data_IF_621843332631
#
_entry.id   IF_621843332631
#
_cell.length_a   1.000
_cell.length_b   1.000
_cell.length_c   1.000
_cell.angle_alpha   90.00
_cell.angle_beta   90.00
_cell.angle_gamma   90.00
#
_symmetry.space_group_name_H-M   'P 1'
#
loop_
_entity.id
_entity.type
_entity.pdbx_description
1 polymer ?
#
# COMPACT_ATOMS: atom_id res chain seq x y z
N UNK A 1 -6.91 32.54 -12.78
CA UNK A 1 -5.44 31.72 -12.91
C UNK A 1 -6.00 30.00 -13.36
N UNK A 2 -5.38 29.40 -14.77
CA UNK A 2 -5.86 28.42 -15.53
C UNK A 2 -5.60 26.84 -14.16
N UNK A 3 -5.89 26.36 -14.00
CA UNK A 3 -5.70 24.97 -13.32
C UNK A 3 -5.22 23.96 -14.21
N UNK A 4 -3.98 23.79 -13.52
CA UNK A 4 -2.99 23.10 -13.72
C UNK A 4 -4.26 21.35 -13.57
N UNK A 5 -3.58 21.18 -14.71
CA UNK A 5 -3.78 19.53 -14.60
C UNK A 5 -2.88 18.34 -14.77
N UNK A 6 -2.28 17.71 -13.67
CA UNK A 6 -1.43 16.83 -13.31
C UNK A 6 -1.67 15.16 -14.14
N UNK A 7 -0.67 14.81 -14.56
CA UNK A 7 -0.63 13.59 -14.98
C UNK A 7 0.18 12.45 -14.80
N UNK A 8 0.51 12.35 -13.76
CA UNK A 8 2.03 12.11 -13.11
C UNK A 8 1.60 10.29 -12.46
N UNK A 9 2.53 9.48 -12.70
CA UNK A 9 2.42 8.18 -12.02
C UNK A 9 3.35 7.89 -11.03
N UNK A 10 3.24 6.98 -9.98
CA UNK A 10 4.24 7.11 -8.39
C UNK A 10 5.63 6.20 -9.33
N UNK A 11 6.97 7.16 -8.74
CA UNK A 11 7.92 6.31 -9.18
C UNK A 11 8.60 5.05 -8.58
N UNK A 12 9.41 4.67 -8.88
CA UNK A 12 9.85 3.35 -7.59
C UNK A 12 10.00 3.74 -6.67
N UNK A 13 10.85 5.24 -6.60
CA UNK A 13 10.74 5.53 -5.55
C UNK A 13 10.41 6.03 -4.72
N UNK A 14 9.10 6.04 -4.54
CA UNK A 14 7.86 6.37 -4.38
C UNK A 14 7.60 5.39 -3.58
N UNK A 15 7.21 4.10 -4.27
CA UNK A 15 6.55 2.72 -4.21
C UNK A 15 7.32 2.47 -3.28
N UNK A 16 8.77 2.16 -3.55
CA UNK A 16 9.71 1.19 -1.79
C UNK A 16 9.90 2.48 -0.89
N UNK A 17 9.42 3.70 -0.75
CA UNK A 17 9.16 4.29 0.17
C UNK A 17 8.12 4.06 1.40
N UNK A 18 7.13 3.97 0.12
CA UNK A 18 5.66 3.13 1.15
C UNK A 18 5.69 2.11 1.41
N UNK A 19 6.09 1.28 0.35
CA UNK A 19 6.42 -0.43 1.05
C UNK A 19 7.04 -0.66 2.26
N UNK A 20 8.37 0.25 2.17
CA UNK A 20 8.84 -0.14 4.04
C UNK A 20 8.42 0.72 4.74
N UNK A 21 7.39 1.89 5.15
CA UNK A 21 5.96 2.33 6.02
C UNK A 21 5.53 0.69 6.32
N UNK A 22 5.10 0.31 4.96
CA UNK A 22 3.59 -1.04 5.24
C UNK A 22 4.31 -1.96 5.58
N UNK A 23 5.34 -2.62 5.66
CA UNK A 23 5.99 -3.61 5.77
C UNK A 23 6.19 -4.40 4.02
N UNK A 24 7.10 -5.11 3.74
CA UNK A 24 6.88 -6.11 2.50
C UNK A 24 6.95 -7.52 3.17
N UNK A 25 6.14 -8.52 2.34
CA UNK A 25 6.32 -10.06 2.16
C UNK A 25 6.31 -10.04 0.91
N UNK A 26 7.24 -10.72 -0.21
CA UNK A 26 7.25 -11.44 -1.31
C UNK A 26 6.26 -12.76 -1.39
N UNK A 27 5.49 -12.19 -0.81
CA UNK A 27 4.49 -13.92 -0.89
C UNK A 27 2.98 -13.57 -0.17
N UNK A 28 2.45 -14.77 -0.24
CA UNK A 28 1.18 -14.79 0.30
C UNK A 28 1.19 -15.17 2.09
N UNK A 29 0.07 -14.46 3.10
CA UNK A 29 0.69 -14.51 4.40
C UNK A 29 -0.71 -14.26 4.69
N UNK A 30 -0.83 -14.53 6.13
CA UNK A 30 -1.78 -14.05 6.92
C UNK A 30 -2.01 -12.88 7.55
N UNK A 31 -2.44 -11.72 7.54
CA UNK A 31 -2.79 -10.53 8.23
C UNK A 31 -3.28 -11.03 9.86
N UNK A 32 -2.41 -10.13 10.64
CA UNK A 32 -2.84 -10.26 11.81
C UNK A 32 -4.58 -10.75 11.98
N UNK A 33 -5.31 -10.19 11.27
CA UNK A 33 -6.88 -10.64 11.20
C UNK A 33 -7.31 -11.58 10.41
N UNK A 34 -6.38 -12.59 10.40
CA UNK A 34 -5.82 -13.47 9.96
C UNK A 34 -6.91 -13.89 8.22
N UNK A 35 -6.63 -12.91 7.47
CA UNK A 35 -7.09 -12.41 5.95
C UNK A 35 -6.44 -12.51 5.14
N UNK A 36 -6.38 -13.63 4.03
CA UNK A 36 -5.17 -13.78 3.24
C UNK A 36 -5.04 -12.64 2.36
N UNK A 37 -3.30 -12.12 2.78
CA UNK A 37 -2.66 -10.92 2.05
C UNK A 37 -1.56 -11.14 1.48
N UNK A 38 -1.30 -10.50 0.01
CA UNK A 38 -0.19 -10.79 -1.08
C UNK A 38 0.94 -9.46 -0.76
N UNK A 39 2.07 -9.79 -0.45
CA UNK A 39 2.63 -8.60 -1.43
C UNK A 39 2.92 -7.38 0.46
N UNK A 40 2.79 -6.03 -0.33
CA UNK A 40 2.37 -4.99 0.46
C UNK A 40 0.97 -4.48 0.70
N UNK A 41 0.53 -5.47 1.81
CA UNK A 41 -1.05 -4.98 2.63
C UNK A 41 -2.17 -5.72 1.15
N UNK A 42 -2.00 -5.82 0.48
CA UNK A 42 -3.21 -6.16 -0.93
C UNK A 42 -4.21 -7.39 -0.43
N UNK A 43 -5.14 -6.84 0.11
CA UNK A 43 -6.27 -8.03 0.52
C UNK A 43 -6.73 -8.82 -0.79
N UNK A 44 -6.53 -10.38 -0.85
CA UNK A 44 -6.47 -11.16 -1.30
C UNK A 44 -8.18 -11.18 -0.99
N UNK A 45 -8.13 -11.90 0.29
CA UNK A 45 -9.44 -12.61 0.61
C UNK A 45 -9.94 -12.59 2.15
N UNK A 46 -10.91 -12.36 3.01
CA UNK A 46 -11.55 -12.50 3.92
C UNK A 46 -11.65 -13.71 4.47
N UNK A 47 -10.90 -14.69 4.59
CA UNK A 47 -10.30 -16.23 4.76
C UNK A 47 -8.90 -16.18 4.61
N UNK A 48 -8.20 -17.34 5.69
CA UNK A 48 -6.76 -17.52 5.37
C UNK A 48 -6.50 -17.88 4.19
N UNK A 49 -5.15 -17.50 3.88
CA UNK A 49 -4.40 -18.30 2.63
C UNK A 49 -4.63 -19.61 2.67
N UNK A 50 -5.35 -20.19 1.62
CA UNK A 50 -5.50 -21.76 1.07
C UNK A 50 -4.21 -21.86 0.67
N UNK A 51 -3.53 -21.63 0.00
CA UNK A 51 -1.69 -21.91 -0.59
C UNK A 51 -0.89 -22.06 0.65
N UNK A 52 -0.85 -21.03 1.84
CA UNK A 52 -0.32 -21.65 3.56
C UNK A 52 -0.78 -22.12 4.04
N UNK A 53 -1.69 -22.96 4.32
CA UNK A 53 -2.55 -23.75 4.52
C UNK A 53 -2.10 -25.41 4.04
N UNK A 54 -2.09 -25.04 2.67
CA UNK A 54 -1.50 -26.28 1.39
C UNK A 54 0.11 -26.70 2.09
N UNK A 55 0.83 -25.29 2.28
CA UNK A 55 2.08 -25.79 2.25
C UNK A 55 2.27 -26.14 4.21
N UNK A 56 1.38 -25.88 4.69
CA UNK A 56 1.23 -26.42 6.17
C UNK A 56 0.72 -27.97 6.43
N UNK A 57 0.10 -28.42 5.03
CA UNK A 57 -0.57 -29.82 5.62
C UNK A 57 0.50 -30.70 5.61
N UNK A 58 2.02 -30.80 5.70
CA UNK A 58 2.94 -31.77 5.64
C UNK A 58 4.38 -31.40 5.98
N UNK A 59 5.18 -31.85 7.07
CA UNK A 59 6.16 -31.65 7.05
C UNK A 59 7.65 -31.44 5.77
N UNK A 60 7.37 -32.35 5.18
CA UNK A 60 8.04 -31.56 3.67
C UNK A 60 7.59 -30.47 2.94
N UNK A 61 6.21 -30.17 2.86
CA UNK A 61 5.80 -28.93 2.21
C UNK A 61 6.06 -28.01 3.28
N UNK A 62 6.26 -28.06 4.12
CA UNK A 62 6.19 -27.12 5.06
C UNK A 62 7.56 -26.30 5.31
N UNK A 63 8.59 -26.95 4.65
CA UNK A 63 9.80 -26.23 4.14
C UNK A 63 9.80 -25.05 3.01
N UNK A 64 8.97 -25.07 2.50
CA UNK A 64 8.62 -24.34 1.35
C UNK A 64 8.18 -22.53 2.10
N UNK A 65 7.98 -22.73 3.34
CA UNK A 65 7.25 -21.55 3.81
C UNK A 65 8.65 -20.52 4.44
N UNK A 66 8.13 -19.24 4.42
CA UNK A 66 9.22 -18.81 5.09
C UNK A 66 8.92 -17.88 5.71
N UNK A 67 9.63 -16.82 6.78
CA UNK A 67 9.04 -15.84 7.77
C UNK A 67 10.13 -14.76 7.29
N UNK A 68 9.42 -13.81 7.57
CA UNK A 68 9.55 -12.08 7.74
C UNK A 68 9.29 -12.05 9.10
N UNK A 69 10.38 -11.10 9.36
CA UNK A 69 10.96 -10.81 10.88
C UNK A 69 11.13 -11.34 11.78
N UNK A 70 11.90 -12.79 11.97
CA UNK A 70 12.03 -13.87 12.72
C UNK A 70 12.57 -12.94 14.15
N UNK A 71 11.88 -14.01 15.12
CA UNK A 71 12.01 -13.44 16.33
C UNK A 71 11.10 -12.03 16.89
N UNK A 72 10.39 -11.55 15.89
CA UNK A 72 9.64 -10.32 16.19
C UNK A 72 8.56 -10.96 16.76
N UNK A 73 7.61 -9.47 17.52
CA UNK A 73 6.39 -10.14 18.16
C UNK A 73 5.35 -10.17 16.96
N UNK A 74 5.55 -10.01 15.58
CA UNK A 74 4.95 -9.49 14.59
C UNK A 74 5.39 -10.57 12.91
N UNK A 75 6.39 -11.40 13.39
CA UNK A 75 6.82 -12.10 12.83
C UNK A 75 5.60 -13.18 12.24
N UNK A 76 5.71 -12.94 11.02
CA UNK A 76 4.96 -13.71 9.61
C UNK A 76 5.40 -14.69 8.71
N UNK A 77 4.56 -15.56 9.15
CA UNK A 77 5.16 -16.94 8.28
C UNK A 77 4.09 -16.69 6.25
N UNK A 78 4.97 -17.06 5.29
CA UNK A 78 4.52 -16.76 4.04
C UNK A 78 4.53 -17.74 3.12
N UNK A 79 3.52 -18.25 2.10
CA UNK A 79 4.32 -18.68 0.81
C UNK A 79 5.28 -17.98 0.55
N UNK A 80 6.31 -18.40 0.04
CA UNK A 80 7.19 -17.05 -0.88
C UNK A 80 6.70 -17.30 -2.60
N UNK A 81 6.58 -15.93 -3.68
CA UNK A 81 5.97 -16.20 -5.01
C UNK A 81 6.71 -16.94 -5.61
N UNK A 82 8.40 -17.64 -5.37
CA UNK A 82 8.98 -17.88 -5.95
C UNK A 82 8.39 -19.75 -6.12
N UNK A 83 7.88 -20.36 -4.90
CA UNK A 83 6.87 -21.49 -4.69
C UNK A 83 6.40 -21.85 -6.50
N UNK A 84 6.20 -20.45 -7.27
CA UNK A 84 5.98 -21.12 -8.60
C UNK A 84 7.12 -22.52 -9.33
N UNK A 85 8.55 -22.37 -8.95
CA UNK A 85 9.24 -22.91 -9.14
C UNK A 85 9.72 -24.40 -8.64
N UNK A 86 8.81 -24.29 -7.44
CA UNK A 86 9.55 -25.68 -6.46
C UNK A 86 8.56 -26.83 -7.19
N UNK A 87 9.49 -28.18 -7.21
CA UNK A 87 8.63 -29.20 -7.07
C UNK A 87 7.77 -29.63 -6.31
N UNK A 88 7.77 -28.81 -4.92
CA UNK A 88 6.44 -28.97 -4.23
C UNK A 88 5.31 -28.12 -4.50
N UNK A 89 5.00 -27.25 -5.61
CA UNK A 89 4.13 -26.09 -6.11
C UNK A 89 2.74 -26.99 -6.84
N UNK A 90 2.91 -28.03 -7.15
CA UNK A 90 1.42 -28.79 -7.77
C UNK A 90 1.14 -29.55 -6.50
N UNK A 91 1.63 -30.28 -5.50
CA UNK A 91 1.00 -30.81 -4.28
C UNK A 91 0.74 -29.81 -3.49
N UNK A 92 1.31 -28.86 -2.86
CA UNK A 92 1.00 -27.26 -2.38
C UNK A 92 -0.84 -27.15 -2.55
N UNK A 93 -0.45 -26.71 -4.24
CA UNK A 93 -1.81 -26.75 -4.85
C UNK A 93 -2.85 -27.26 -4.64
N UNK A 94 -2.46 -28.68 -4.39
CA UNK A 94 -3.71 -29.84 -4.82
C UNK A 94 -4.19 -29.67 -2.90
N UNK A 95 -3.37 -29.43 -2.24
CA UNK A 95 -3.56 -29.70 -0.54
C UNK A 95 -4.43 -28.37 -0.05
N UNK A 96 -3.87 -27.01 -1.03
CA UNK A 96 -4.44 -26.18 -0.69
C UNK A 96 -6.22 -26.04 -1.67
N UNK A 97 -6.68 -26.69 -2.58
CA UNK A 97 -7.70 -27.11 -2.93
C UNK A 97 -8.50 -27.97 -2.11
N UNK A 98 -8.16 -28.83 -1.54
CA UNK A 98 -8.76 -29.79 -0.60
C UNK A 98 -9.19 -29.01 0.65
N UNK A 99 -8.49 -27.84 1.10
CA UNK A 99 -8.74 -26.82 2.24
C UNK A 99 -9.79 -25.92 2.08
N UNK A 100 -9.47 -25.74 0.42
CA UNK A 100 -10.59 -24.78 0.08
C UNK A 100 -12.05 -25.18 0.31
N UNK A 101 -12.25 -26.17 -0.46
CA UNK A 101 -13.45 -27.58 -0.50
C UNK A 101 -13.86 -27.48 0.77
N UNK A 102 -13.00 -28.19 1.59
CA UNK A 102 -13.62 -28.13 3.45
C UNK A 102 -14.07 -27.00 4.12
N UNK A 103 -13.37 -25.85 3.63
CA UNK A 103 -13.64 -23.82 4.00
C UNK A 103 -15.42 -23.86 3.24
N UNK A 104 -15.31 -23.92 1.90
CA UNK A 104 -16.44 -23.51 1.72
C UNK A 104 -17.68 -24.73 1.70
N UNK A 105 -17.23 -25.57 2.08
CA UNK A 105 -18.26 -26.96 2.80
C UNK A 105 -18.99 -26.33 3.50
N UNK A 106 -18.03 -26.46 4.38
CA UNK A 106 -18.38 -25.88 5.78
C UNK A 106 -18.98 -24.67 5.88
N UNK A 107 -18.64 -23.35 5.49
CA UNK A 107 -19.27 -22.08 5.00
C UNK A 107 -21.15 -21.96 4.91
N UNK A 108 -20.92 -23.04 3.51
CA UNK A 108 -22.18 -22.49 2.99
C UNK A 108 -23.44 -23.72 3.41
N UNK A 109 -22.95 -25.11 3.84
CA UNK A 109 -23.68 -26.24 3.97
C UNK A 109 -23.29 -26.93 5.29
N UNK A 110 -22.54 -26.44 6.33
CA UNK A 110 -22.07 -26.86 7.57
C UNK A 110 -21.68 -28.15 7.59
N UNK A 111 -21.50 -28.78 6.83
CA UNK A 111 -21.40 -30.34 6.51
C UNK A 111 -19.63 -29.92 5.95
N UNK A 112 -18.88 -31.59 6.09
CA UNK A 112 -17.67 -31.78 5.50
C UNK A 112 -18.05 -31.63 4.07
N UNK A 113 -17.02 -31.65 3.37
CA UNK A 113 -17.38 -31.92 1.72
C UNK A 113 -17.54 -33.02 0.72
N UNK A 114 -17.29 -33.83 1.69
CA UNK A 114 -16.93 -35.53 1.18
C UNK A 114 -18.70 -35.83 1.70
N UNK A 115 -19.47 -35.15 2.42
CA UNK A 115 -20.49 -35.53 3.13
C UNK A 115 -21.69 -34.69 2.14
N UNK A 116 -21.06 -33.90 1.44
CA UNK A 116 -22.49 -33.05 0.22
C UNK A 116 -22.80 -34.48 -0.53
N UNK A 117 -23.92 -33.52 -1.38
CA UNK A 117 -25.07 -33.99 -2.63
C UNK A 117 -23.63 -34.13 -3.62
N UNK A 118 -23.67 -35.07 -4.98
CA UNK A 118 -22.62 -34.42 -6.09
C UNK A 118 -23.13 -33.42 -6.59
N UNK A 119 -24.03 -32.82 -6.66
CA UNK A 119 -24.38 -30.76 -7.27
C UNK A 119 -24.02 -30.28 -6.17
N UNK A 120 -23.88 -30.08 -5.05
CA UNK A 120 -23.22 -29.58 -4.70
C UNK A 120 -21.88 -29.44 -4.23
N UNK A 121 -21.29 -30.83 -4.24
CA UNK A 121 -19.59 -30.70 -4.01
C UNK A 121 -19.11 -30.40 -5.97
N UNK A 122 -19.84 -30.22 -6.53
CA UNK A 122 -19.31 -29.40 -8.45
C UNK A 122 -19.30 -28.22 -7.85
N UNK A 123 -19.88 -27.55 -7.49
CA UNK A 123 -20.58 -26.45 -6.71
C UNK A 123 -19.23 -25.89 -6.41
N UNK A 124 -18.87 -26.46 -5.04
CA UNK A 124 -17.79 -26.22 -3.55
C UNK A 124 -16.66 -26.33 -4.54
N UNK A 125 -16.57 -27.46 -5.37
CA UNK A 125 -14.97 -27.38 -6.44
C UNK A 125 -14.76 -26.23 -7.23
N UNK A 126 -15.61 -25.92 -7.92
CA UNK A 126 -15.79 -24.64 -8.91
C UNK A 126 -15.01 -23.45 -7.90
N UNK A 127 -15.95 -23.07 -6.49
CA UNK A 127 -15.46 -22.35 -5.75
C UNK A 127 -13.97 -22.26 -5.20
N UNK A 128 -14.05 -23.41 -4.75
CA UNK A 128 -12.44 -23.74 -4.60
C UNK A 128 -11.63 -23.68 -5.16
N UNK A 129 -11.60 -23.77 -6.50
CA UNK A 129 -10.77 -23.96 -8.01
C UNK A 129 -10.38 -22.46 -8.07
N UNK A 130 -11.43 -21.53 -7.75
CA UNK A 130 -11.54 -19.89 -8.60
C UNK A 130 -10.87 -19.38 -7.37
N UNK A 131 -11.18 -19.68 -5.71
CA UNK A 131 -10.14 -19.22 -4.80
C UNK A 131 -8.76 -19.42 -4.80
N UNK A 132 -7.86 -20.46 -5.18
CA UNK A 132 -7.04 -20.84 -5.60
C UNK A 132 -6.50 -20.15 -6.38
N UNK A 133 -7.18 -20.62 -8.03
CA UNK A 133 -6.77 -18.93 -8.89
C UNK A 133 -6.26 -17.94 -8.50
N UNK A 134 -7.40 -17.64 -7.78
CA UNK A 134 -6.96 -15.73 -7.10
C UNK A 134 -5.82 -15.65 -6.17
N UNK A 135 -4.76 -16.60 -5.90
CA UNK A 135 -4.08 -16.72 -5.00
C UNK A 135 -2.89 -16.64 -6.08
N UNK A 136 -2.91 -17.97 -6.42
CA UNK A 136 -1.95 -18.34 -7.78
C UNK A 136 -1.85 -17.30 -8.61
N UNK A 137 -2.31 -16.67 -9.10
CA UNK A 137 -2.59 -15.48 -10.12
C UNK A 137 -1.56 -14.05 -9.81
N UNK A 138 -1.36 -14.22 -8.47
CA UNK A 138 -0.80 -13.51 -7.70
C UNK A 138 1.23 -13.70 -7.68
N UNK A 139 1.24 -15.22 -7.03
CA UNK A 139 2.48 -15.51 -6.67
C UNK A 139 3.41 -14.94 -8.44
N UNK A 140 2.96 -14.77 -9.42
CA UNK A 140 3.71 -14.71 -10.39
C UNK A 140 4.50 -12.92 -10.45
N UNK A 141 3.51 -11.98 -9.09
CA UNK A 141 3.80 -10.91 -9.83
C UNK A 141 4.90 -10.23 -8.39
N UNK A 142 5.84 -9.51 -8.77
CA UNK A 142 6.61 -8.70 -7.40
C UNK A 142 5.87 -8.19 -6.43
N UNK A 143 6.05 -8.07 -5.33
CA UNK A 143 5.24 -7.39 -4.22
C UNK A 143 5.25 -6.25 -4.67
N UNK A 144 5.44 -5.11 -4.94
CA UNK A 144 5.75 -3.78 -5.64
C UNK A 144 4.83 -3.70 -7.04
N UNK A 145 5.25 -4.17 -7.68
CA UNK A 145 4.78 -4.29 -9.18
C UNK A 145 2.75 -4.44 -8.52
N UNK A 146 2.26 -5.61 -8.02
CA UNK A 146 1.13 -5.77 -7.75
C UNK A 146 0.54 -4.44 -6.73
N UNK A 147 1.82 -3.75 -5.92
CA UNK A 147 1.14 -2.82 -4.95
C UNK A 147 1.43 -1.57 -5.99
N UNK A 148 1.95 -1.09 -6.50
CA UNK A 148 2.06 0.14 -7.78
C UNK A 148 0.19 -0.18 -8.22
N UNK A 149 0.17 -1.26 -8.86
CA UNK A 149 -1.63 -1.42 -9.03
C UNK A 149 -2.59 -0.79 -7.87
N UNK A 150 -2.42 -1.29 -7.10
CA UNK A 150 -3.17 -0.73 -6.12
C UNK A 150 -3.49 0.54 -5.28
N UNK A 151 -2.02 1.50 -5.86
CA UNK A 151 -1.51 2.53 -5.78
C UNK A 151 -2.50 4.02 -6.55
N UNK A 152 -3.01 3.17 -7.61
CA UNK A 152 -3.57 3.53 -8.86
C UNK A 152 -4.66 4.96 -8.25
N UNK A 153 -5.63 4.27 -7.28
CA UNK A 153 -6.74 5.02 -6.74
C UNK A 153 -6.66 6.19 -6.72
N UNK A 154 -5.17 6.48 -5.72
CA UNK A 154 -4.73 7.20 -4.66
C UNK A 154 -3.73 8.02 -5.88
N UNK A 155 -3.04 7.61 -6.74
CA UNK A 155 -2.78 8.58 -7.79
C UNK A 155 -3.74 9.60 -8.24
N UNK A 156 -4.95 8.99 -9.16
CA UNK A 156 -6.12 9.71 -9.24
C UNK A 156 -6.30 10.42 -8.17
N UNK A 157 -6.69 10.72 -7.14
CA UNK A 157 -7.15 11.27 -5.90
C UNK A 157 -6.13 12.28 -6.30
N UNK A 158 -4.54 12.33 -6.33
CA UNK A 158 -3.75 13.64 -5.88
C UNK A 158 -3.35 14.10 -7.29
N UNK A 159 -3.63 13.64 -8.71
CA UNK A 159 -3.57 14.34 -10.14
C UNK A 159 -5.22 15.25 -9.97
N UNK A 160 -6.09 14.81 -9.43
CA UNK A 160 -7.17 15.46 -10.01
C UNK A 160 -7.99 16.74 -8.66
N UNK A 161 -6.89 16.32 -7.41
CA UNK A 161 -7.03 17.04 -6.51
C UNK A 161 -6.50 18.27 -6.49
N UNK A 162 -5.39 18.00 -6.85
CA UNK A 162 -4.15 19.38 -6.87
C UNK A 162 -4.53 19.93 -8.24
N UNK A 163 -4.63 20.83 -8.49
CA UNK A 163 -5.08 21.91 -9.39
C UNK A 163 -4.17 23.49 -9.45
N UNK A 164 -3.68 23.82 -8.00
CA UNK A 164 -3.34 25.20 -8.35
C UNK A 164 -1.81 25.14 -8.51
N UNK A 165 -1.06 23.70 -8.48
CA UNK A 165 0.29 24.12 -8.83
C UNK A 165 0.17 22.40 -9.77
N UNK A 166 1.62 22.87 -10.57
CA UNK A 166 2.50 21.77 -11.53
C UNK A 166 3.18 20.73 -10.70
N UNK A 167 2.63 19.87 -10.43
CA UNK A 167 3.30 18.85 -9.56
C UNK A 167 4.81 18.54 -9.97
N UNK A 168 5.48 18.34 -9.12
CA UNK A 168 7.23 17.62 -9.80
C UNK A 168 7.03 16.15 -9.31
N UNK A 169 7.57 15.27 -9.94
CA UNK A 169 7.43 13.89 -8.94
C UNK A 169 7.84 13.35 -7.47
N UNK A 170 8.71 14.20 -7.01
CA UNK A 170 8.67 14.74 -5.56
C UNK A 170 7.87 14.61 -4.74
N UNK A 171 6.65 16.06 -5.42
CA UNK A 171 5.60 16.45 -5.02
C UNK A 171 4.54 15.18 -4.57
N UNK A 172 4.40 14.73 -5.97
CA UNK A 172 3.17 13.91 -5.98
C UNK A 172 3.64 12.58 -5.44
N UNK A 173 5.05 11.87 -5.65
CA UNK A 173 4.74 10.83 -4.87
C UNK A 173 4.78 10.81 -3.36
N UNK A 174 5.08 12.14 -2.64
CA UNK A 174 4.54 12.49 -1.38
C UNK A 174 3.20 12.17 -0.82
N UNK A 175 2.51 13.30 -1.79
CA UNK A 175 1.50 12.99 -1.47
C UNK A 175 0.75 11.97 -1.81
N UNK A 176 0.75 11.06 -3.02
CA UNK A 176 0.37 9.80 -2.59
C UNK A 176 0.77 8.54 -1.34
N UNK A 177 1.73 8.60 -0.97
CA UNK A 177 1.97 7.97 0.38
C UNK A 177 1.24 8.70 1.59
N UNK A 178 1.14 9.83 1.57
CA UNK A 178 0.10 10.85 2.35
C UNK A 178 -0.74 10.31 2.57
N UNK A 179 -1.90 10.48 0.84
CA UNK A 179 -3.33 10.05 0.51
C UNK A 179 -3.14 8.29 1.32
N UNK A 180 -2.51 7.53 0.18
CA UNK A 180 -2.73 5.93 0.67
C UNK A 180 -2.34 6.07 2.42
N UNK A 181 -1.82 6.65 3.24
CA UNK A 181 -2.00 6.44 4.69
C UNK A 181 -3.86 6.49 5.30
N UNK A 182 -3.65 7.94 5.09
CA UNK A 182 -4.80 8.77 5.62
C UNK A 182 -6.12 8.62 5.15
N UNK A 183 -6.16 8.38 3.73
CA UNK A 183 -7.19 7.48 2.88
C UNK A 183 -7.69 9.09 2.16
N UNK A 184 -8.60 8.56 0.85
CA UNK A 184 -8.68 9.70 -0.29
C UNK A 184 -9.78 10.72 0.59
N UNK A 185 -10.32 10.28 1.08
CA UNK A 185 -11.52 11.16 1.85
C UNK A 185 -11.04 12.62 2.67
N UNK A 186 -10.42 11.97 3.31
CA UNK A 186 -9.18 12.77 4.08
C UNK A 186 -8.80 14.02 3.99
N UNK A 187 -8.02 13.29 2.17
CA UNK A 187 -7.05 14.20 1.89
C UNK A 187 -7.98 15.04 0.61
N UNK A 188 -8.84 14.75 0.41
CA UNK A 188 -9.72 15.66 -0.33
C UNK A 188 -10.36 16.66 0.55
N UNK A 189 -10.48 16.71 1.78
CA UNK A 189 -10.99 17.55 2.41
C UNK A 189 -10.21 18.53 3.87
N UNK A 190 -9.02 18.12 3.06
CA UNK A 190 -7.98 18.51 3.95
C UNK A 190 -7.42 19.96 4.29
N UNK A 191 -7.51 20.82 5.21
CA UNK A 191 -6.69 22.26 5.08
C UNK A 191 -4.87 21.80 4.14
N UNK A 192 -4.36 20.67 3.91
CA UNK A 192 -3.20 20.52 3.60
C UNK A 192 -3.40 20.99 1.97
N UNK A 193 -4.54 20.25 1.35
CA UNK A 193 -5.05 20.13 0.15
C UNK A 193 -5.23 21.27 -0.46
N UNK A 194 -5.94 22.46 0.84
CA UNK A 194 -6.64 23.82 0.15
C UNK A 194 -5.41 24.88 0.22
N UNK A 195 -4.45 24.42 0.77
CA UNK A 195 -3.45 25.12 1.24
C UNK A 195 -2.21 24.88 -0.20
N UNK A 196 -2.08 23.67 -0.18
CA UNK A 196 -1.01 23.35 -1.90
C UNK A 196 -1.83 24.16 -3.16
N UNK A 197 -3.12 23.87 -3.28
CA UNK A 197 -4.06 24.79 -4.41
C UNK A 197 -4.13 26.13 -4.51
N UNK A 198 -3.79 26.90 -3.07
CA UNK A 198 -3.72 28.33 -2.99
C UNK A 198 -2.19 28.69 -3.35
N UNK A 199 -1.61 27.48 -3.78
CA UNK A 199 -0.14 27.68 -4.69
C UNK A 199 0.93 28.77 -3.87
N UNK A 200 1.04 29.55 -2.84
CA UNK A 200 1.05 30.50 -2.24
C UNK A 200 3.23 30.47 -2.11
N UNK A 201 3.14 28.43 -1.33
CA UNK A 201 4.25 28.23 -1.50
C UNK A 201 5.04 27.81 -2.57
N UNK A 202 5.02 28.06 -3.98
CA UNK A 202 5.50 28.06 -4.86
C UNK A 202 5.81 29.13 -6.01
N UNK A 203 4.24 30.01 -5.74
CA UNK A 203 4.45 31.41 -6.46
C UNK A 203 4.93 32.97 -6.01
N UNK A 204 5.03 33.92 -6.76
CA UNK A 204 5.71 35.14 -6.28
C UNK A 204 6.57 35.33 -6.08
N UNK A 205 7.27 36.82 -5.75
CA UNK A 205 8.68 37.02 -5.01
C UNK A 205 8.17 37.61 -4.08
N UNK A 206 7.35 37.35 -3.27
CA UNK A 206 7.08 37.90 -1.79
C UNK A 206 7.84 36.62 -0.85
N UNK A 207 9.15 36.89 -0.37
CA UNK A 207 10.32 35.65 0.06
C UNK A 207 9.41 35.55 1.37
N UNK A 208 8.57 36.27 1.99
CA UNK A 208 8.00 36.44 3.64
C UNK A 208 6.58 35.33 3.54
N UNK A 209 5.40 35.84 2.85
CA UNK A 209 4.16 34.86 2.18
C UNK A 209 5.08 33.37 1.74
N UNK A 210 6.25 33.24 1.05
CA UNK A 210 6.21 32.06 0.38
C UNK A 210 7.31 31.29 1.91
N UNK A 211 7.78 31.75 2.87
CA UNK A 211 8.12 30.94 3.81
C UNK A 211 6.82 30.52 5.00
N UNK A 212 5.95 31.14 4.74
CA UNK A 212 5.10 31.23 5.67
C UNK A 212 4.50 30.22 5.06
N UNK A 213 3.86 30.07 3.97
CA UNK A 213 2.90 29.28 3.62
C UNK A 213 3.59 27.52 3.06
N UNK A 214 4.91 28.20 3.14
CA UNK A 214 5.71 26.20 3.49
C UNK A 214 5.79 25.58 4.59
N UNK A 215 5.97 26.92 5.66
CA UNK A 215 5.80 26.24 7.27
C UNK A 215 4.48 25.69 7.12
N UNK A 216 3.41 26.69 6.95
CA UNK A 216 1.65 26.12 7.46
C UNK A 216 2.02 24.28 6.69
N UNK A 217 2.14 24.63 5.59
CA UNK A 217 2.32 23.16 4.73
C UNK A 217 2.79 21.79 5.65
N UNK A 218 3.91 22.11 5.89
CA UNK A 218 4.44 21.42 6.85
C UNK A 218 3.39 21.09 8.14
N UNK A 219 3.25 22.17 8.67
CA UNK A 219 2.32 21.91 10.16
C UNK A 219 1.18 21.24 9.44
N UNK A 220 0.47 21.24 8.82
CA UNK A 220 -0.89 20.53 7.88
C UNK A 220 -0.44 19.22 7.37
N UNK A 221 0.99 18.84 7.30
CA UNK A 221 1.12 16.92 7.19
C UNK A 221 1.24 16.62 8.73
N UNK A 222 2.00 17.47 9.37
CA UNK A 222 2.35 16.41 10.95
C UNK A 222 1.07 16.78 11.54
N UNK A 223 -0.17 17.09 11.31
CA UNK A 223 -1.45 17.24 11.96
C UNK A 223 -1.97 16.02 11.92
N UNK A 224 -1.87 15.03 10.96
CA UNK A 224 -1.90 13.65 10.95
C UNK A 224 -0.70 12.62 11.65
N UNK A 225 -0.43 13.00 12.88
CA UNK A 225 0.17 11.70 13.28
C UNK A 225 -0.41 11.22 14.46
N UNK A 226 -2.16 11.30 14.64
CA UNK A 226 -2.21 10.48 15.79
C UNK A 226 -3.22 9.27 15.29
N UNK A 227 -3.38 8.36 16.40
CA UNK A 227 -4.12 7.17 16.17
C UNK A 227 -4.42 6.65 17.54
N UNK A 228 -5.82 5.92 17.80
CA UNK A 228 -6.42 5.90 18.96
C UNK A 228 -6.24 7.17 20.14
N UNK A 229 -6.52 8.51 19.64
CA UNK A 229 -6.67 10.19 20.19
C UNK A 229 -4.79 10.01 20.53
N UNK A 230 -3.95 9.41 20.43
CA UNK A 230 -3.21 9.46 20.91
C UNK A 230 -1.51 9.70 19.91
N UNK A 231 -0.57 10.41 19.71
CA UNK A 231 0.14 10.70 18.87
C UNK A 231 1.20 9.42 18.81
N UNK A 232 1.73 9.25 17.26
CA UNK A 232 2.84 7.85 17.18
C UNK A 232 3.86 8.62 16.59
N UNK A 233 4.84 8.31 17.15
CA UNK A 233 6.19 8.31 16.70
C UNK A 233 6.44 8.28 15.08
N UNK A 234 6.11 6.91 14.91
CA UNK A 234 6.26 6.11 13.36
C UNK A 234 5.35 7.26 12.69
N UNK A 235 3.59 7.72 13.32
CA UNK A 235 2.99 8.43 11.98
C UNK A 235 3.84 9.84 11.99
N UNK A 236 4.19 10.30 12.71
CA UNK A 236 5.19 12.18 13.15
C UNK A 236 6.02 11.75 12.23
N UNK A 237 7.11 10.52 12.21
CA UNK A 237 8.47 10.44 11.02
C UNK A 237 8.02 10.48 9.66
N UNK A 238 7.11 9.72 9.38
CA UNK A 238 6.34 9.72 8.11
C UNK A 238 6.08 10.70 7.90
N UNK A 239 5.31 11.50 8.02
CA UNK A 239 4.61 12.43 8.02
C UNK A 239 5.77 13.92 7.74
N UNK A 240 7.03 13.57 8.46
CA UNK A 240 7.80 14.63 7.91
C UNK A 240 8.74 14.11 6.80
N UNK A 241 9.11 13.00 6.77
CA UNK A 241 9.64 12.93 5.36
C UNK A 241 8.74 12.93 4.24
N UNK A 242 7.28 12.69 4.26
CA UNK A 242 6.69 13.33 3.24
C UNK A 242 6.08 15.05 3.19
N UNK A 243 6.33 15.38 4.48
CA UNK A 243 6.39 17.14 4.33
C UNK A 243 7.64 17.71 2.99
N UNK A 244 9.02 16.95 4.20
CA UNK A 244 9.97 17.31 3.24
C UNK A 244 10.20 17.02 1.95
N UNK A 245 9.64 16.01 1.67
CA UNK A 245 10.04 15.53 0.09
C UNK A 245 8.91 16.33 -0.50
N UNK A 246 7.77 16.56 -0.23
CA UNK A 246 6.61 17.73 -0.88
C UNK A 246 7.58 19.24 -0.95
N UNK A 247 8.05 19.79 -0.24
CA UNK A 247 8.50 21.13 -0.14
C UNK A 247 10.23 21.55 -0.42
N UNK A 248 10.62 20.32 -1.02
CA UNK A 248 12.18 20.16 -1.16
C UNK A 248 12.49 21.43 -2.16
N UNK A 249 11.76 21.65 -3.27
CA UNK A 249 11.64 22.23 -4.13
C UNK A 249 11.60 23.67 -4.13
N UNK A 250 10.38 23.61 -3.25
CA UNK A 250 9.87 25.31 -2.60
C UNK A 250 10.77 26.22 -1.98
N UNK A 251 11.66 25.25 -0.75
CA UNK A 251 12.54 25.49 -0.15
C UNK A 251 14.05 25.92 -0.71
N UNK A 252 14.43 25.31 -1.77
CA UNK A 252 15.55 25.51 -2.54
C UNK A 252 15.51 26.60 -3.22
N UNK A 253 13.93 27.00 -4.20
CA UNK A 253 13.67 27.98 -4.62
C UNK A 253 13.82 29.28 -4.09
N UNK A 254 13.15 29.60 -2.79
CA UNK A 254 13.29 30.20 -1.89
C UNK A 254 14.86 30.80 -1.71
N UNK A 255 15.58 29.88 -0.79
CA UNK A 255 16.48 29.99 -0.55
C UNK A 255 17.32 30.85 -1.70
N UNK A 256 17.13 30.13 -2.93
CA UNK A 256 17.77 31.06 -4.38
C UNK A 256 17.35 32.47 -4.53
N UNK A 257 15.67 32.72 -4.31
CA UNK A 257 15.54 34.06 -4.35
C UNK A 257 16.12 35.17 -3.34
N UNK A 258 16.16 34.45 -1.76
CA UNK A 258 17.17 35.31 -1.17
C UNK A 258 18.66 35.77 -1.23
N UNK A 259 19.57 34.68 -1.85
CA UNK A 259 20.49 34.78 -2.30
C UNK A 259 20.83 35.93 -3.80
N UNK A 260 19.80 35.68 -4.29
CA UNK A 260 19.59 36.57 -5.54
C UNK A 260 19.32 38.09 -5.08
N UNK A 261 18.52 38.48 -4.32
CA UNK A 261 18.33 39.51 -3.67
C UNK A 261 19.43 40.04 -2.77
N UNK A 262 19.83 39.23 -2.45
CA UNK A 262 21.52 39.70 -1.44
C UNK A 262 22.13 40.10 -2.30
N UNK A 263 22.36 39.88 -3.58
CA UNK A 263 23.21 40.07 -4.45
C UNK A 263 23.33 40.86 -5.06
N UNK A 264 22.19 41.75 -4.96
CA UNK A 264 21.77 43.05 -5.58
C UNK A 264 21.61 44.43 -4.99
N UNK A 265 22.12 44.22 -3.59
CA UNK A 265 21.68 44.77 -2.77
C UNK A 265 23.45 45.48 -2.73
#
# INVERSE_FOLDING_TARGET
MGSYKNSLSISDAGVKRIAEHEGTIDGLYNDPSKYCTYGVGHLVRKSECFMLAGANSDEQLKKSIQKQWPGKSYETTYVPRTIVTSENFAKIKEAATRNAQEYFAQRQHKKSFVNLASADQERIKTHAEAAIKEETDLLPFVATDQFKKDLQSYETTVNSGVTGVALTQGMFDALVSFVYNVGKGAFNSSQLLKKINENIFMSGDDMKKREEAIKEIEEEFLKWNKSGGSVLKGLTTRRQDEADRFLSQARQSLETLKMTQNLKK
#
